data_IF_399607309659
#
_entry.id   IF_399607309659
#
_cell.length_a   1.000
_cell.length_b   1.000
_cell.length_c   1.000
_cell.angle_alpha   90.00
_cell.angle_beta   90.00
_cell.angle_gamma   90.00
#
_symmetry.space_group_name_H-M   'P 1'
#
loop_
_entity.id
_entity.type
_entity.pdbx_description
1 polymer ?
#
# COMPACT_ATOMS: atom_id res chain seq x y z
N UNK A 1 10.28 -13.74 -2.92
CA UNK A 1 8.69 -12.96 -3.68
C UNK A 1 9.08 -11.53 -4.52
N UNK A 2 9.55 -10.81 -3.91
CA UNK A 2 9.72 -9.46 -4.64
C UNK A 2 10.39 -9.92 -6.32
N UNK A 3 11.56 -10.90 -6.21
CA UNK A 3 12.09 -11.63 -7.15
C UNK A 3 11.09 -12.21 -8.14
N UNK A 4 9.89 -13.03 -7.65
CA UNK A 4 9.00 -13.80 -8.45
C UNK A 4 7.97 -12.65 -8.85
N UNK A 5 7.92 -11.57 -8.51
CA UNK A 5 6.42 -10.85 -8.78
C UNK A 5 7.57 -10.13 -10.01
N UNK A 6 8.57 -9.62 -9.46
CA UNK A 6 9.21 -8.84 -10.85
C UNK A 6 9.39 -9.90 -12.10
N UNK A 7 9.62 -11.42 -12.09
CA UNK A 7 10.25 -12.08 -12.92
C UNK A 7 8.82 -11.93 -13.86
N UNK A 8 7.77 -12.13 -12.84
CA UNK A 8 6.17 -12.68 -13.40
C UNK A 8 5.82 -10.73 -14.50
N UNK A 9 6.47 -9.89 -14.24
CA UNK A 9 6.25 -8.74 -14.38
C UNK A 9 7.25 -8.41 -15.91
N UNK A 10 8.45 -8.67 -15.80
CA UNK A 10 8.92 -8.89 -16.81
C UNK A 10 8.49 -9.32 -18.13
N UNK A 11 8.12 -10.95 -17.76
CA UNK A 11 7.26 -11.71 -18.62
C UNK A 11 6.03 -11.42 -19.03
N UNK A 12 5.14 -10.39 -18.66
CA UNK A 12 4.18 -9.59 -18.65
C UNK A 12 2.98 -10.58 -18.46
N UNK A 13 3.11 -11.69 -17.03
CA UNK A 13 2.29 -12.72 -16.71
C UNK A 13 1.42 -12.01 -15.77
N UNK A 14 1.01 -10.51 -15.70
CA UNK A 14 0.64 -10.04 -14.63
C UNK A 14 -0.59 -10.59 -13.83
N UNK A 15 -1.38 -11.73 -14.74
CA UNK A 15 -1.97 -12.75 -13.14
C UNK A 15 -1.03 -13.48 -12.05
N UNK A 16 0.16 -13.98 -13.16
CA UNK A 16 0.89 -14.69 -11.86
C UNK A 16 1.71 -13.36 -10.79
N UNK A 17 1.90 -12.37 -11.46
CA UNK A 17 2.43 -11.36 -10.21
C UNK A 17 1.06 -11.12 -9.25
N UNK A 18 -0.03 -11.01 -9.76
CA UNK A 18 -1.22 -11.00 -8.92
C UNK A 18 -1.58 -11.44 -7.84
N UNK A 19 -0.90 -13.48 -8.31
CA UNK A 19 -1.63 -14.26 -7.53
C UNK A 19 -0.37 -14.16 -6.29
N UNK A 20 1.17 -13.96 -6.77
CA UNK A 20 2.35 -13.93 -5.77
C UNK A 20 2.21 -12.77 -4.78
N UNK A 21 1.43 -11.76 -5.66
CA UNK A 21 1.01 -10.52 -4.27
C UNK A 21 0.10 -11.03 -3.67
N UNK A 22 -1.10 -11.87 -4.10
CA UNK A 22 -1.76 -12.35 -2.86
C UNK A 22 -2.11 -13.04 -2.01
N UNK A 23 -0.87 -14.03 -2.39
CA UNK A 23 -0.81 -15.23 -1.57
C UNK A 23 0.78 -14.23 -0.39
N UNK A 24 1.35 -13.26 -0.83
CA UNK A 24 2.18 -12.71 0.58
C UNK A 24 1.07 -11.69 1.44
N UNK A 25 0.20 -11.60 1.08
CA UNK A 25 -1.05 -10.48 1.86
C UNK A 25 -1.49 -11.47 2.98
N UNK A 26 -2.22 -12.70 3.04
CA UNK A 26 -2.77 -13.72 3.45
C UNK A 26 -2.03 -14.46 4.78
N UNK A 27 -0.94 -14.49 5.13
CA UNK A 27 -0.14 -14.76 6.06
C UNK A 27 -0.04 -16.29 6.27
N UNK A 28 0.36 -17.22 7.22
CA UNK A 28 0.04 -18.32 7.70
C UNK A 28 -1.42 -18.67 8.44
N UNK A 29 -2.29 -17.92 8.82
CA UNK A 29 -3.33 -18.16 9.51
C UNK A 29 -4.61 -17.23 8.96
N UNK A 30 -5.43 -17.62 7.55
CA UNK A 30 -6.02 -17.17 7.34
C UNK A 30 -6.96 -16.34 8.18
N UNK A 31 -7.21 -15.16 8.25
CA UNK A 31 -8.31 -14.55 8.91
C UNK A 31 -9.86 -14.90 8.29
N UNK A 32 -10.67 -15.50 9.47
CA UNK A 32 -11.62 -15.25 9.29
C UNK A 32 -12.74 -14.30 8.27
N UNK A 33 -11.86 -13.69 8.42
CA UNK A 33 -12.73 -11.80 8.05
C UNK A 33 -11.60 -11.43 7.02
N UNK A 34 -10.96 -11.84 6.04
CA UNK A 34 -10.26 -11.43 5.55
C UNK A 34 -10.72 -12.55 3.92
N UNK A 35 -10.59 -11.42 2.49
CA UNK A 35 -10.51 -11.73 1.28
C UNK A 35 -10.20 -13.70 1.01
N UNK A 36 -11.39 -14.35 0.94
CA UNK A 36 -10.93 -15.95 0.94
C UNK A 36 -10.66 -16.43 -0.42
N UNK A 37 -10.41 -17.48 -0.55
CA UNK A 37 -10.27 -18.18 -1.92
C UNK A 37 -11.48 -17.99 -2.98
N UNK A 38 -12.85 -17.43 -2.75
CA UNK A 38 -13.63 -16.96 -3.34
C UNK A 38 -13.55 -15.61 -3.53
N UNK A 39 -12.90 -14.51 -2.60
CA UNK A 39 -12.74 -13.52 -3.51
C UNK A 39 -11.40 -13.13 -4.05
N UNK A 40 -10.23 -14.07 -4.35
CA UNK A 40 -9.13 -14.46 -5.34
C UNK A 40 -9.60 -15.16 -6.08
N UNK A 41 -10.60 -15.97 -6.46
CA UNK A 41 -11.30 -16.85 -7.55
C UNK A 41 -12.20 -15.47 -8.40
N UNK A 42 -12.68 -14.45 -7.71
CA UNK A 42 -13.74 -13.74 -8.50
C UNK A 42 -12.58 -12.49 -9.19
N UNK A 43 -11.49 -12.06 -8.38
CA UNK A 43 -10.50 -11.37 -9.35
C UNK A 43 -9.66 -11.74 -10.43
N UNK A 44 -9.50 -13.16 -10.13
CA UNK A 44 -9.06 -14.31 -11.04
C UNK A 44 -9.53 -14.56 -12.38
N UNK A 45 -11.09 -14.50 -11.99
CA UNK A 45 -12.58 -14.58 -13.37
C UNK A 45 -12.65 -12.95 -13.19
N UNK A 46 -12.32 -12.38 -13.59
CA UNK A 46 -12.63 -10.96 -13.96
C UNK A 46 -12.54 -10.48 -15.36
N UNK A 47 -12.71 -10.81 -16.11
CA UNK A 47 -12.43 -10.16 -17.38
C UNK A 47 -12.12 -9.39 -17.71
N UNK A 48 -10.79 -9.30 -18.77
CA UNK A 48 -9.68 -8.59 -18.96
C UNK A 48 -8.95 -8.18 -17.86
N UNK A 49 -8.57 -8.83 -17.06
CA UNK A 49 -7.90 -8.49 -15.46
C UNK A 49 -6.79 -7.71 -15.93
N UNK A 50 -5.54 -8.78 -16.92
CA UNK A 50 -4.24 -8.10 -17.33
C UNK A 50 -4.08 -6.79 -17.90
N UNK A 51 -5.49 -6.29 -18.58
CA UNK A 51 -5.17 -5.18 -19.18
C UNK A 51 -4.96 -4.30 -18.39
N UNK A 52 -6.36 -3.78 -16.77
CA UNK A 52 -5.91 -2.44 -15.42
C UNK A 52 -4.43 -3.04 -15.45
N UNK A 53 -4.18 -3.99 -14.69
CA UNK A 53 -2.63 -4.77 -14.26
C UNK A 53 -1.70 -4.31 -14.76
N UNK A 54 -1.78 -4.37 -16.40
CA UNK A 54 -0.54 -3.58 -17.29
C UNK A 54 -0.40 -2.28 -17.21
N UNK A 55 -1.71 -1.71 -17.92
CA UNK A 55 -2.04 -0.06 -17.37
C UNK A 55 -0.94 0.43 -16.31
N UNK A 56 -1.30 0.03 -15.22
CA UNK A 56 -0.91 0.61 -13.68
C UNK A 56 0.31 0.34 -13.66
N UNK A 57 1.18 -0.89 -13.95
CA UNK A 57 2.59 -0.84 -14.12
C UNK A 57 3.31 -0.26 -15.06
N UNK A 58 2.71 0.38 -16.42
CA UNK A 58 3.17 1.43 -17.34
C UNK A 58 2.96 2.41 -16.88
N UNK A 59 1.65 3.00 -16.19
CA UNK A 59 1.64 4.70 -15.94
C UNK A 59 2.03 4.54 -14.56
N UNK A 60 2.41 3.52 -13.86
CA UNK A 60 3.74 3.77 -12.43
C UNK A 60 4.72 3.75 -12.88
N UNK A 61 5.61 3.37 -14.30
CA UNK A 61 6.92 3.31 -14.72
C UNK A 61 7.05 4.91 -15.74
N UNK A 62 5.40 5.66 -16.02
CA UNK A 62 5.45 6.93 -17.04
C UNK A 62 5.10 8.26 -16.06
N UNK A 63 4.53 8.36 -15.29
CA UNK A 63 3.99 8.70 -13.71
C UNK A 63 4.52 8.58 -12.47
N UNK A 64 3.40 8.40 -11.89
CA UNK A 64 3.14 8.29 -10.18
C UNK A 64 2.56 6.97 -9.71
N UNK A 65 2.90 6.62 -8.52
CA UNK A 65 2.38 5.81 -7.69
C UNK A 65 0.06 5.98 -7.30
N UNK A 66 0.71 7.13 -7.03
CA UNK A 66 -1.14 7.63 -7.08
C UNK A 66 -1.83 7.86 -8.62
N UNK A 67 -1.37 7.77 -9.87
CA UNK A 67 -1.72 7.56 -10.86
C UNK A 67 -2.07 6.16 -11.43
N UNK A 68 -1.22 5.09 -11.18
CA UNK A 68 -1.31 3.56 -11.12
C UNK A 68 -2.13 3.09 -10.15
N UNK A 69 -3.21 3.74 -9.71
CA UNK A 69 -3.49 3.63 -8.61
C UNK A 69 -5.18 4.18 -9.07
N UNK A 70 -5.11 5.65 -9.46
CA UNK A 70 -6.35 5.85 -10.24
C UNK A 70 -6.88 4.59 -11.45
N UNK A 71 -5.23 4.13 -11.90
CA UNK A 71 -5.85 3.36 -13.29
C UNK A 71 -6.46 2.06 -12.39
N UNK A 72 -6.74 2.00 -11.60
CA UNK A 72 -6.83 0.29 -10.99
C UNK A 72 -8.13 0.84 -10.29
N UNK A 73 -8.44 1.63 -9.49
CA UNK A 73 -9.68 2.26 -9.15
C UNK A 73 -10.97 1.20 -9.62
N UNK A 74 -11.84 0.74 -8.99
CA UNK A 74 -13.10 0.00 -9.56
C UNK A 74 -13.06 -0.75 -11.00
N UNK A 75 -11.70 -0.90 -11.25
CA UNK A 75 -11.79 -1.79 -12.58
C UNK A 75 -11.70 -2.74 -12.70
N UNK A 76 -11.25 -3.71 -11.52
CA UNK A 76 -11.35 -4.99 -10.78
C UNK A 76 -12.42 -5.48 -9.86
N UNK A 77 -13.69 -6.14 -10.25
CA UNK A 77 -14.24 -6.65 -9.07
C UNK A 77 -13.58 -7.28 -7.93
N UNK A 78 -14.07 -7.13 -6.82
CA UNK A 78 -13.30 -7.57 -5.58
C UNK A 78 -12.13 -7.76 -5.55
N UNK A 79 -11.54 -6.76 -6.39
CA UNK A 79 -9.99 -6.17 -5.76
C UNK A 79 -10.32 -4.71 -5.42
N UNK A 80 -9.85 -4.60 -4.10
CA UNK A 80 -10.03 -3.16 -3.01
C UNK A 80 -8.72 -2.57 -2.87
N UNK A 81 -9.06 -1.56 -2.40
CA UNK A 81 -7.85 -0.16 -1.92
C UNK A 81 -6.50 -1.16 -1.76
N UNK A 82 -6.66 -1.99 -0.41
CA UNK A 82 -5.35 -2.40 0.05
C UNK A 82 -4.82 -3.12 -0.93
N UNK A 83 -5.50 -3.91 -1.92
CA UNK A 83 -4.78 -4.98 -2.86
C UNK A 83 -4.26 -4.41 -4.00
N UNK A 84 -5.05 -3.07 -4.17
CA UNK A 84 -3.96 -2.17 -4.92
C UNK A 84 -2.57 -1.66 -4.90
N UNK A 85 -2.83 -1.31 -3.56
CA UNK A 85 -1.45 -0.90 -2.91
C UNK A 85 -0.16 -1.67 -2.37
N UNK A 86 -0.90 -3.09 -2.70
CA UNK A 86 -0.27 -4.29 -2.66
C UNK A 86 1.05 -4.48 -3.79
N UNK A 87 0.10 -4.18 -4.96
CA UNK A 87 0.11 -5.09 -6.15
C UNK A 87 1.33 -3.90 -6.87
N UNK A 88 0.98 -2.34 -6.54
CA UNK A 88 1.95 -1.36 -6.71
C UNK A 88 2.72 -1.56 -6.03
N UNK A 89 3.56 -2.16 -4.67
CA UNK A 89 4.31 -2.14 -4.18
C UNK A 89 5.26 -2.94 -4.62
N UNK A 90 4.98 -3.95 -5.03
CA UNK A 90 5.98 -5.07 -5.64
C UNK A 90 6.15 -4.54 -7.10
N UNK A 91 5.16 -4.13 -7.83
CA UNK A 91 5.60 -3.63 -9.20
C UNK A 91 6.59 -2.22 -8.98
N UNK A 92 6.37 -1.78 -7.96
CA UNK A 92 7.26 -0.36 -7.62
C UNK A 92 8.77 -1.06 -7.51
N UNK A 93 8.75 -2.21 -7.02
CA UNK A 93 10.29 -3.05 -6.54
C UNK A 93 11.08 -3.42 -8.05
N UNK A 94 10.42 -3.33 -9.20
CA UNK A 94 10.33 -4.25 -10.15
C UNK A 94 10.56 -2.87 -11.61
N UNK A 95 9.74 -2.10 -11.57
CA UNK A 95 9.57 -0.45 -12.90
C UNK A 95 9.43 0.42 -11.63
N UNK A 96 10.29 1.45 -10.73
CA UNK A 96 10.05 1.95 -10.10
C UNK A 96 9.41 3.34 -10.66
N UNK A 97 8.37 4.12 -9.52
CA UNK A 97 8.03 5.44 -9.85
C UNK A 97 8.51 6.41 -10.49
N UNK A 98 8.01 6.92 -11.80
CA UNK A 98 8.66 8.01 -12.65
C UNK A 98 8.93 9.45 -11.75
N UNK A 99 7.70 9.69 -11.14
CA UNK A 99 7.63 10.50 -10.01
C UNK A 99 7.00 10.82 -8.55
N UNK A 100 7.35 11.66 -7.53
CA UNK A 100 7.00 11.33 -6.61
C UNK A 100 7.58 10.16 -5.72
N UNK A 101 7.02 9.71 -4.39
CA UNK A 101 7.38 8.82 -3.63
C UNK A 101 6.76 7.11 -4.32
N UNK A 102 7.72 6.37 -4.11
CA UNK A 102 7.70 4.95 -4.32
C UNK A 102 6.60 4.25 -3.80
N UNK A 103 5.77 3.17 -4.37
CA UNK A 103 4.68 2.88 -3.89
C UNK A 103 4.81 2.22 -2.35
N UNK A 104 4.15 2.13 -1.52
CA UNK A 104 4.05 1.97 -0.38
C UNK A 104 2.74 0.72 0.35
N UNK A 105 2.88 0.24 0.80
CA UNK A 105 1.68 -0.88 1.50
C UNK A 105 0.43 0.04 2.39
N UNK A 106 -0.64 0.50 1.79
CA UNK A 106 -1.67 0.86 2.70
C UNK A 106 -2.96 -0.06 2.94
N UNK A 107 -2.66 -0.54 4.09
CA UNK A 107 -3.76 -1.49 4.42
C UNK A 107 -4.64 -1.14 5.93
N UNK A 108 -5.87 -1.87 6.13
CA UNK A 108 -6.79 -1.51 7.29
C UNK A 108 -5.78 -1.40 8.79
N UNK A 109 -4.75 -2.36 9.09
CA UNK A 109 -3.56 -2.77 9.96
C UNK A 109 -3.17 -0.75 9.75
N UNK A 110 -2.11 -0.72 8.89
CA UNK A 110 -1.84 0.00 8.73
C UNK A 110 -2.37 1.84 9.35
N UNK A 111 -3.72 1.71 8.37
CA UNK A 111 -4.41 3.07 8.40
C UNK A 111 -4.84 2.87 10.13
N UNK A 112 -5.31 1.77 10.86
CA UNK A 112 -5.44 2.00 12.02
C UNK A 112 -4.49 2.41 12.82
N UNK A 113 -3.32 1.95 12.70
CA UNK A 113 -2.06 2.04 13.56
C UNK A 113 -1.88 3.69 13.09
N UNK A 114 -1.85 4.14 12.07
CA UNK A 114 -1.87 5.87 11.89
C UNK A 114 -2.46 6.81 12.38
N UNK A 115 -4.27 6.51 12.20
CA UNK A 115 -5.24 6.79 12.73
C UNK A 115 -4.69 7.11 14.76
N UNK A 116 -4.33 5.84 15.16
CA UNK A 116 -3.98 5.57 16.58
C UNK A 116 -2.81 6.97 17.24
N UNK A 117 -1.69 6.71 16.31
CA UNK A 117 -0.62 7.72 16.43
C UNK A 117 -0.90 9.00 16.24
N UNK A 118 -1.93 9.88 15.14
CA UNK A 118 -2.13 10.78 15.11
C UNK A 118 -3.31 11.09 16.40
N UNK A 119 -4.04 10.37 16.83
CA UNK A 119 -4.91 10.80 17.43
C UNK A 119 -4.08 11.61 18.82
N UNK A 120 -3.28 10.50 19.54
CA UNK A 120 -2.22 10.62 20.68
C UNK A 120 -1.24 12.25 20.30
N UNK A 121 -0.75 12.45 19.26
CA UNK A 121 -0.50 13.85 19.23
C UNK A 121 -0.73 15.02 19.10
N UNK A 122 -2.46 14.50 18.07
CA UNK A 122 -3.32 15.33 18.22
C UNK A 122 -4.14 16.21 19.51
N UNK A 123 -4.10 14.68 20.24
CA UNK A 123 -4.69 15.05 21.88
C UNK A 123 -3.79 16.16 22.34
N UNK A 124 -1.73 15.46 22.65
CA UNK A 124 -1.17 16.20 23.41
C UNK A 124 -0.71 17.63 22.66
N UNK A 125 -1.07 17.75 21.51
CA UNK A 125 -1.10 19.13 21.16
C UNK A 125 -1.68 20.12 21.06
N UNK A 126 -2.80 19.82 21.45
CA UNK A 126 -4.73 20.80 21.18
C UNK A 126 -5.25 20.61 19.61
N UNK A 127 -4.11 19.98 18.50
CA UNK A 127 -4.50 20.52 17.30
C UNK A 127 -6.03 19.26 16.69
N UNK A 128 -6.20 18.33 17.35
CA UNK A 128 -7.20 17.22 17.14
C UNK A 128 -7.90 16.56 18.43
N UNK A 129 -8.15 17.20 19.45
CA UNK A 129 -8.44 16.55 20.37
C UNK A 129 -9.28 15.89 20.60
N UNK A 130 -10.49 15.91 19.53
CA UNK A 130 -11.64 15.20 19.53
C UNK A 130 -11.14 13.45 18.47
N UNK A 131 -9.54 13.71 18.27
CA UNK A 131 -9.11 12.56 17.13
C UNK A 131 -10.09 12.24 15.68
N UNK A 132 -10.92 13.63 15.24
CA UNK A 132 -12.30 13.58 14.49
C UNK A 132 -11.14 13.39 12.98
N UNK A 133 -10.34 14.40 13.27
CA UNK A 133 -9.72 14.62 11.47
C UNK A 133 -8.28 13.63 11.51
N UNK A 134 -7.87 12.34 12.63
CA UNK A 134 -7.25 11.51 12.74
C UNK A 134 -7.94 10.33 11.63
N UNK A 135 -8.93 10.03 12.43
CA UNK A 135 -10.45 9.10 12.19
C UNK A 135 -10.31 9.22 10.27
N UNK A 136 -10.94 10.68 9.86
CA UNK A 136 -10.82 11.16 8.67
C UNK A 136 -10.03 11.05 8.39
N UNK A 137 -8.86 11.56 8.11
CA UNK A 137 -7.63 11.25 7.23
C UNK A 137 -6.99 9.68 7.11
N UNK A 138 -7.09 9.19 8.40
CA UNK A 138 -6.84 7.38 8.64
C UNK A 138 -7.96 6.67 8.63
N UNK A 139 -9.02 6.75 7.89
CA UNK A 139 -10.02 6.03 7.86
C UNK A 139 -9.19 4.44 7.13
N UNK A 140 -10.18 3.25 7.68
CA UNK A 140 -9.50 2.34 7.53
C UNK A 140 -9.64 1.60 6.05
N UNK A 141 -10.67 1.57 5.13
CA UNK A 141 -11.23 1.70 4.20
C UNK A 141 -11.00 2.68 3.23
N UNK A 142 -11.75 2.03 1.81
CA UNK A 142 -12.52 2.82 0.86
C UNK A 142 -11.44 4.21 0.14
N UNK A 143 -9.79 3.82 0.60
CA UNK A 143 -8.67 5.15 0.42
C UNK A 143 -8.81 5.96 -1.40
N UNK A 144 -8.86 7.17 -1.25
CA UNK A 144 -8.96 7.80 -3.07
C UNK A 144 -8.07 8.00 -3.25
N UNK A 145 -7.48 7.81 -4.51
CA UNK A 145 -6.00 8.28 -5.16
C UNK A 145 -5.59 9.30 -4.40
N UNK A 146 -6.13 10.45 -3.67
CA UNK A 146 -5.23 11.55 -3.69
C UNK A 146 -4.95 10.89 -1.61
N UNK A 147 -5.79 10.11 -1.10
CA UNK A 147 -5.29 9.82 0.36
C UNK A 147 -4.29 8.68 0.31
N UNK A 148 -4.15 8.18 -0.84
CA UNK A 148 -2.89 7.15 -0.81
C UNK A 148 -1.85 8.20 -0.80
N UNK A 149 -1.84 9.30 -2.25
CA UNK A 149 -0.92 9.90 -2.14
C UNK A 149 -0.35 10.65 -1.01
N UNK A 150 -1.28 11.26 -0.37
CA UNK A 150 -1.00 11.90 0.78
C UNK A 150 -0.32 10.66 2.12
N UNK A 151 -0.98 9.38 2.12
CA UNK A 151 -0.04 8.56 2.90
C UNK A 151 1.20 8.42 2.47
N UNK A 152 1.59 8.27 1.13
CA UNK A 152 2.98 8.33 0.81
C UNK A 152 3.52 9.42 0.97
N UNK A 153 3.59 10.58 0.41
CA UNK A 153 3.91 11.76 1.49
C UNK A 153 4.34 11.43 2.99
N UNK A 154 3.76 12.17 3.54
CA UNK A 154 3.62 11.26 5.07
C UNK A 154 4.76 10.15 5.11
N UNK A 155 4.57 9.07 4.67
CA UNK A 155 5.80 8.12 5.38
C UNK A 155 7.11 8.30 4.55
N UNK A 156 6.88 9.20 3.36
CA UNK A 156 8.37 9.78 2.84
C UNK A 156 9.08 11.35 3.89
N UNK A 157 8.03 11.33 4.37
CA UNK A 157 8.62 12.86 4.88
C UNK A 157 8.57 12.27 6.56
N UNK A 158 8.53 11.54 7.36
CA UNK A 158 7.83 10.44 7.83
C UNK A 158 9.63 10.40 8.45
N UNK A 159 10.00 9.19 7.25
CA UNK A 159 11.52 8.60 7.09
C UNK A 159 12.60 9.91 6.88
N UNK A 160 12.34 10.87 6.36
CA UNK A 160 13.62 11.97 6.50
C UNK A 160 13.58 12.30 7.66
N UNK A 161 12.58 12.45 8.51
CA UNK A 161 12.99 13.28 9.71
C UNK A 161 13.46 11.97 10.98
N UNK A 162 12.87 10.69 10.94
CA UNK A 162 13.93 9.95 11.71
C UNK A 162 14.88 9.80 11.23
N UNK A 163 15.27 9.36 10.17
CA UNK A 163 16.88 9.13 9.93
C UNK A 163 17.47 10.68 10.06
N UNK A 164 17.05 11.52 10.11
CA UNK A 164 17.75 13.41 10.37
C UNK A 164 18.34 12.93 12.64
N UNK A 165 17.16 11.79 13.37
CA UNK A 165 17.49 12.01 14.44
C UNK A 165 19.02 11.29 14.95
N UNK A 166 19.70 10.36 13.83
CA UNK A 166 20.61 9.51 13.97
C UNK A 166 20.69 8.26 14.69
N UNK A 167 19.05 7.97 15.31
CA UNK A 167 18.41 6.75 15.69
C UNK A 167 18.24 5.19 14.68
N UNK A 168 18.12 5.96 13.53
CA UNK A 168 17.13 5.27 12.09
C UNK A 168 18.43 5.58 10.87
N UNK A 169 18.38 4.22 10.11
CA UNK A 169 19.80 4.30 9.25
C UNK A 169 19.09 5.07 8.58
N UNK A 170 20.80 5.47 8.23
CA UNK A 170 20.43 6.88 7.18
C UNK A 170 20.10 6.89 6.10
N UNK A 171 20.16 5.84 5.31
CA UNK A 171 19.94 4.98 4.36
C UNK A 171 18.46 4.21 3.91
N UNK A 172 17.52 4.45 5.23
CA UNK A 172 16.82 3.91 5.45
C UNK A 172 15.22 4.25 3.97
N UNK A 173 15.30 3.13 4.10
CA UNK A 173 14.19 2.92 2.54
C UNK A 173 12.93 3.62 3.65
N UNK A 174 11.68 4.44 2.71
CA UNK A 174 10.39 4.12 3.27
C UNK A 174 9.44 2.78 3.79
N UNK A 175 9.87 2.12 3.31
CA UNK A 175 9.40 0.70 3.20
C UNK A 175 9.89 0.15 5.04
N UNK A 176 11.39 0.60 4.91
CA UNK A 176 11.70 -0.01 6.45
C UNK A 176 10.58 0.85 7.57
N UNK A 177 10.19 2.27 7.52
CA UNK A 177 9.36 2.88 8.31
C UNK A 177 7.97 2.11 8.18
N UNK A 178 7.34 1.81 7.41
CA UNK A 178 6.07 0.93 6.87
C UNK A 178 6.44 -0.45 7.55
N UNK A 179 7.67 -1.23 7.52
CA UNK A 179 7.53 -2.54 7.98
C UNK A 179 7.21 -2.74 9.47
N UNK A 180 8.13 -1.40 10.08
CA UNK A 180 8.44 -1.67 12.06
C UNK A 180 7.16 -0.81 12.64
N UNK A 181 5.87 0.19 11.54
CA UNK A 181 5.21 0.79 11.95
C UNK A 181 4.04 -0.65 11.77
N UNK A 182 4.02 -1.40 10.79
CA UNK A 182 3.76 -3.31 10.84
C UNK A 182 3.91 -4.09 12.48
N UNK A 183 5.41 -3.98 12.66
CA UNK A 183 5.46 -5.10 13.19
C UNK A 183 5.82 -4.98 14.85
N UNK A 184 5.66 -3.87 15.15
CA UNK A 184 5.98 -3.73 16.38
C UNK A 184 4.69 -3.67 17.26
N UNK A 185 4.62 -4.94 18.16
CA UNK A 185 3.25 -5.53 19.11
C UNK A 185 3.20 -4.19 20.00
N UNK A 186 1.74 -3.87 20.30
CA UNK A 186 1.82 -2.91 21.34
C UNK A 186 0.92 -3.14 22.05
N UNK A 187 1.32 -3.42 23.43
CA UNK A 187 0.54 -3.25 24.79
C UNK A 187 -0.68 -2.36 24.97
#
# INVERSE_FOLDING_TARGET
MASIVGDSLRREAFREALVTTYVWGKGKRGSPSGSGPASLQKILTAKDLDTPLARAVTTLSEHSAEAAYTGLQGRIPGFGPSFYTKFLYFAGKTVPSATGPQPLILDRVLARRLRSLAQEVGRETGHDPDGSIATWVWRDQNWSPHRYAVYLSFMQAAARQVAATGIWPSDATPDLLEYALFSVPWM
#
